data_IF_093213959719
#
_entry.id   IF_093213959719
#
_cell.length_a   1.000
_cell.length_b   1.000
_cell.length_c   1.000
_cell.angle_alpha   90.00
_cell.angle_beta   90.00
_cell.angle_gamma   90.00
#
_symmetry.space_group_name_H-M   'P 1'
#
loop_
_entity.id
_entity.type
_entity.pdbx_description
1 polymer ?
#
# COMPACT_ATOMS: atom_id res chain seq x y z
N UNK A 1 6.52 10.43 -26.49
CA UNK A 1 5.74 9.99 -25.27
C UNK A 1 6.35 10.27 -24.23
N UNK A 2 5.00 10.64 -23.40
CA UNK A 2 5.22 11.33 -21.98
C UNK A 2 4.45 9.68 -21.30
N UNK A 3 5.50 9.62 -20.50
CA UNK A 3 4.85 8.38 -19.78
C UNK A 3 4.90 9.25 -18.64
N UNK A 4 3.91 8.02 -17.32
CA UNK A 4 3.05 8.86 -16.15
C UNK A 4 2.76 7.58 -15.27
N UNK A 5 3.24 7.48 -14.38
CA UNK A 5 3.27 6.29 -12.98
C UNK A 5 1.72 5.84 -12.94
N UNK A 6 1.57 4.68 -13.33
CA UNK A 6 0.03 3.93 -13.00
C UNK A 6 0.38 3.23 -11.45
N UNK A 7 0.98 2.70 -11.00
CA UNK A 7 1.19 1.83 -9.88
C UNK A 7 2.92 1.47 -9.60
N UNK A 8 2.80 1.05 -8.66
CA UNK A 8 4.16 0.68 -8.09
C UNK A 8 3.86 -0.61 -6.93
N UNK A 9 4.38 -1.58 -7.67
CA UNK A 9 4.07 -3.04 -6.99
C UNK A 9 5.40 -3.32 -6.09
N UNK A 10 5.48 -3.69 -5.54
CA UNK A 10 6.48 -4.84 -4.47
C UNK A 10 6.95 -5.67 -4.79
N UNK A 11 6.81 -6.32 -6.02
CA UNK A 11 6.92 -7.56 -6.09
C UNK A 11 7.18 -7.52 -7.76
N UNK A 12 8.44 -7.81 -8.46
CA UNK A 12 8.29 -7.58 -9.86
C UNK A 12 7.42 -8.99 -10.49
N UNK A 13 7.15 -10.28 -10.19
CA UNK A 13 6.28 -11.21 -10.07
C UNK A 13 4.90 -10.09 -10.75
N UNK A 14 4.09 -9.74 -9.70
CA UNK A 14 3.28 -8.98 -9.49
C UNK A 14 3.02 -7.50 -10.73
N UNK A 15 4.47 -6.88 -10.48
CA UNK A 15 4.29 -6.34 -12.19
C UNK A 15 4.56 -6.54 -13.07
N UNK A 16 5.24 -7.39 -13.77
CA UNK A 16 4.86 -8.60 -14.87
C UNK A 16 3.43 -9.36 -15.42
N UNK A 17 2.94 -9.39 -14.53
CA UNK A 17 1.17 -10.24 -14.15
C UNK A 17 0.47 -8.69 -14.60
N UNK A 18 0.53 -7.49 -14.16
CA UNK A 18 -0.04 -6.68 -14.68
C UNK A 18 0.51 -6.10 -15.77
N UNK A 19 1.56 -5.93 -16.12
CA UNK A 19 1.88 -5.74 -17.32
C UNK A 19 1.76 -6.40 -18.70
N UNK A 20 1.49 -7.73 -18.60
CA UNK A 20 0.77 -8.58 -19.49
C UNK A 20 -0.50 -8.88 -19.52
N UNK A 21 -1.45 -8.26 -17.92
CA UNK A 21 -2.91 -7.68 -18.54
C UNK A 21 -2.95 -6.51 -19.33
N UNK A 22 -2.35 -5.60 -19.44
CA UNK A 22 -2.32 -4.56 -19.71
C UNK A 22 -1.60 -4.25 -21.18
N UNK A 23 -0.96 -5.48 -21.68
CA UNK A 23 -0.91 -5.74 -23.18
C UNK A 23 -1.73 -6.73 -23.77
N UNK A 24 -2.35 -7.83 -23.00
CA UNK A 24 -3.58 -8.10 -23.73
C UNK A 24 -4.76 -6.84 -23.88
N UNK A 25 -4.70 -5.92 -23.61
CA UNK A 25 -5.65 -4.71 -23.58
C UNK A 25 -4.88 -3.66 -24.56
N UNK A 26 -3.78 -4.46 -25.59
CA UNK A 26 -3.17 -3.60 -26.36
C UNK A 26 -2.15 -2.62 -25.90
N UNK A 27 -2.42 -1.82 -24.40
CA UNK A 27 -1.81 -0.97 -23.59
C UNK A 27 -0.47 -1.27 -23.58
N UNK A 28 0.93 0.01 -24.28
CA UNK A 28 1.87 -0.45 -23.52
C UNK A 28 2.48 0.32 -22.51
N UNK A 29 3.39 -0.39 -21.78
CA UNK A 29 3.67 -0.50 -20.28
C UNK A 29 5.25 -0.65 -20.07
N UNK A 30 5.94 0.03 -19.41
CA UNK A 30 7.28 0.30 -19.12
C UNK A 30 7.33 0.13 -17.64
N UNK A 31 8.30 -0.96 -16.95
CA UNK A 31 8.69 -1.30 -15.83
C UNK A 31 9.85 -0.62 -15.16
N UNK A 32 9.95 0.02 -14.63
CA UNK A 32 10.90 0.83 -13.74
C UNK A 32 11.40 0.19 -12.02
N UNK A 33 12.96 0.41 -11.81
CA UNK A 33 13.33 -0.19 -10.62
C UNK A 33 13.47 -1.82 -10.38
N UNK A 34 13.21 -2.47 -11.69
CA UNK A 34 13.26 -4.09 -11.57
C UNK A 34 14.90 -4.57 -11.04
N UNK A 35 16.00 -4.02 -11.17
CA UNK A 35 16.73 -4.53 -10.89
C UNK A 35 17.06 -4.04 -9.53
N UNK A 36 16.87 -3.10 -8.55
CA UNK A 36 17.21 -2.56 -7.48
C UNK A 36 16.26 -3.64 -6.41
N UNK A 37 14.92 -4.07 -6.38
CA UNK A 37 14.16 -5.04 -6.10
C UNK A 37 14.60 -6.42 -6.03
N UNK A 38 15.80 -6.61 -6.67
CA UNK A 38 16.33 -7.98 -7.28
C UNK A 38 17.20 -8.54 -6.09
N UNK A 39 18.36 -7.34 -6.04
CA UNK A 39 19.38 -7.33 -5.70
C UNK A 39 19.37 -6.90 -4.04
N UNK A 40 18.19 -5.87 -3.31
CA UNK A 40 18.42 -5.66 -2.09
C UNK A 40 16.92 -6.52 -1.19
N UNK A 41 16.64 -7.82 -1.64
CA UNK A 41 15.30 -7.83 -0.98
C UNK A 41 15.26 -8.36 0.69
N UNK A 42 16.18 -8.53 1.21
CA UNK A 42 16.70 -8.69 2.73
C UNK A 42 16.66 -7.14 3.22
N UNK A 43 16.97 -5.71 2.95
CA UNK A 43 17.12 -4.45 3.77
C UNK A 43 16.51 -3.72 3.77
N UNK A 44 15.45 -3.81 2.57
CA UNK A 44 14.14 -2.83 2.54
C UNK A 44 12.96 -2.96 1.67
N UNK A 45 11.96 -3.59 2.22
CA UNK A 45 10.98 -4.03 2.03
C UNK A 45 9.32 -3.18 1.45
N UNK A 46 10.45 -1.71 1.86
CA UNK A 46 9.24 -0.49 1.37
C UNK A 46 10.04 0.28 0.36
N UNK A 47 11.26 0.55 0.01
CA UNK A 47 11.97 1.64 -0.64
C UNK A 47 12.12 0.91 -2.69
N UNK A 48 12.30 -0.19 -2.32
CA UNK A 48 12.80 -1.27 -3.51
C UNK A 48 11.15 -1.26 -4.47
N UNK A 49 9.90 -0.79 -4.61
CA UNK A 49 9.29 -1.30 -5.12
C UNK A 49 9.15 -1.46 -7.03
N UNK A 50 8.80 -1.80 -8.00
CA UNK A 50 8.54 -2.27 -9.65
C UNK A 50 7.62 -1.08 -9.75
N UNK A 51 8.08 0.31 -10.29
CA UNK A 51 6.93 1.09 -10.52
C UNK A 51 6.89 0.82 -12.29
N UNK A 52 5.11 0.59 -12.69
CA UNK A 52 4.48 0.38 -13.96
C UNK A 52 4.53 1.84 -14.44
N UNK A 53 4.85 2.06 -15.31
CA UNK A 53 4.81 3.40 -16.22
C UNK A 53 4.06 3.33 -17.53
N UNK A 54 2.96 4.03 -18.08
CA UNK A 54 2.27 3.80 -19.25
C UNK A 54 2.27 5.38 -19.53
N UNK A 55 1.75 5.68 -21.12
CA UNK A 55 1.66 6.33 -21.83
C UNK A 55 0.41 7.31 -21.41
N UNK A 56 0.72 8.85 -21.00
CA UNK A 56 -0.58 9.52 -20.58
C UNK A 56 -1.55 9.26 -21.45
N UNK A 57 -1.71 9.44 -22.00
CA UNK A 57 -2.91 8.77 -23.15
C UNK A 57 -4.33 8.10 -22.81
N UNK A 58 -3.00 6.78 -22.21
CA UNK A 58 -3.96 5.68 -21.76
C UNK A 58 -3.61 5.15 -20.54
N UNK A 59 -3.81 6.13 -19.62
CA UNK A 59 -3.92 6.39 -18.25
C UNK A 59 -5.06 5.48 -17.69
N UNK A 60 -6.15 5.99 -18.41
CA UNK A 60 -7.76 6.10 -17.86
C UNK A 60 -7.86 4.59 -18.43
N UNK A 61 -7.92 4.18 -19.32
CA UNK A 61 -7.95 2.59 -19.81
C UNK A 61 -7.38 1.82 -19.07
N UNK A 62 -5.83 2.27 -18.43
CA UNK A 62 -4.90 1.20 -17.32
C UNK A 62 -5.92 1.01 -16.75
N UNK A 63 -5.98 2.27 -15.56
CA UNK A 63 -6.96 2.10 -14.36
C UNK A 63 -8.01 1.19 -14.78
N UNK A 64 -8.79 1.51 -15.96
CA UNK A 64 -9.93 -0.26 -15.62
C UNK A 64 -9.66 -1.30 -16.03
N UNK A 65 -8.55 -1.44 -17.02
CA UNK A 65 -8.23 -2.75 -17.39
C UNK A 65 -7.77 -3.84 -16.10
N UNK A 66 -6.81 -2.79 -14.87
CA UNK A 66 -6.93 -3.04 -13.50
C UNK A 66 -7.87 -3.54 -12.40
N UNK A 67 -8.70 -2.53 -12.36
CA UNK A 67 -10.13 -2.82 -11.88
C UNK A 67 -10.89 -3.49 -12.11
N UNK A 68 -10.96 -4.19 -13.59
CA UNK A 68 -12.14 -5.12 -14.38
C UNK A 68 -11.07 -6.47 -13.66
N UNK A 69 -9.82 -6.42 -13.17
CA UNK A 69 -9.15 -7.94 -12.76
C UNK A 69 -8.82 -7.47 -11.46
N UNK A 70 -9.62 -6.91 -10.88
CA UNK A 70 -9.47 -7.09 -9.41
C UNK A 70 -7.40 -6.41 -8.89
N UNK A 71 -7.17 -6.38 -9.99
CA UNK A 71 -6.18 -5.92 -9.54
C UNK A 71 -5.47 -4.64 -9.17
N UNK A 72 -6.43 -3.56 -9.30
CA UNK A 72 -6.28 -2.28 -8.79
C UNK A 72 -6.41 -2.21 -7.25
N UNK A 73 -5.43 -1.13 -6.47
CA UNK A 73 -5.36 -1.52 -5.14
C UNK A 73 -6.48 -0.89 -4.60
N UNK A 74 -7.29 -1.56 -3.58
CA UNK A 74 -8.58 -0.68 -3.09
C UNK A 74 -8.45 0.23 -2.55
N UNK A 75 -8.64 1.27 -2.71
CA UNK A 75 -8.46 2.52 -1.27
C UNK A 75 -9.19 2.16 -0.17
N UNK A 76 -8.40 1.94 0.71
CA UNK A 76 -8.47 1.61 2.39
C UNK A 76 -8.69 2.77 2.90
N UNK A 77 -9.54 3.87 2.54
CA UNK A 77 -10.06 4.81 3.44
C UNK A 77 -11.40 4.79 4.07
N UNK A 78 -11.64 3.92 4.48
CA UNK A 78 -13.38 3.76 5.11
C UNK A 78 -12.88 3.29 6.66
N UNK A 79 -13.38 3.62 7.57
CA UNK A 79 -13.90 3.20 8.61
C UNK A 79 -14.40 1.71 8.80
N UNK A 80 -13.89 0.67 9.25
CA UNK A 80 -14.31 -0.96 9.32
C UNK A 80 -15.96 -1.09 10.48
N UNK A 81 -16.03 0.28 11.02
CA UNK A 81 -17.56 -0.14 11.89
C UNK A 81 -18.40 0.94 11.96
N UNK A 82 -18.55 1.53 10.99
CA UNK A 82 -19.08 2.69 10.51
C UNK A 82 -19.47 3.85 9.31
N UNK A 83 -18.43 3.23 8.54
CA UNK A 83 -17.95 3.96 7.08
C UNK A 83 -17.18 4.75 6.26
N UNK A 84 -17.67 5.34 7.90
CA UNK A 84 -16.86 7.18 7.82
C UNK A 84 -15.16 7.12 7.35
N UNK A 85 -14.90 8.17 6.16
CA UNK A 85 -13.69 8.01 5.71
C UNK A 85 -12.83 9.09 6.74
N UNK A 86 -13.37 9.84 7.91
CA UNK A 86 -12.65 10.39 9.03
C UNK A 86 -11.37 9.64 9.84
N UNK A 87 -10.75 9.33 9.15
CA UNK A 87 -9.97 8.22 10.11
C UNK A 87 -8.72 9.01 10.71
N UNK A 88 -7.79 8.90 11.43
CA UNK A 88 -6.70 9.30 11.90
C UNK A 88 -5.78 8.05 12.14
N UNK A 89 -4.29 7.97 11.34
CA UNK A 89 -3.00 7.35 11.94
C UNK A 89 -2.69 8.05 13.16
N UNK A 90 -2.47 7.42 14.61
CA UNK A 90 -2.41 7.84 15.95
C UNK A 90 -1.44 6.84 16.46
N UNK A 91 -0.47 7.31 17.24
CA UNK A 91 0.69 6.01 17.64
C UNK A 91 0.07 5.38 19.13
N UNK A 92 0.61 4.25 19.29
CA UNK A 92 -0.11 3.37 20.21
C UNK A 92 0.41 3.72 21.60
N UNK A 93 -1.18 4.18 22.32
CA UNK A 93 -0.80 5.38 23.91
C UNK A 93 0.41 4.40 24.41
N UNK A 94 -0.41 2.98 24.63
CA UNK A 94 0.60 2.30 25.70
C UNK A 94 2.09 1.66 25.92
N UNK A 95 2.52 1.85 24.55
CA UNK A 95 3.78 1.71 24.11
C UNK A 95 4.82 2.76 23.54
N UNK A 96 4.92 4.34 24.26
CA UNK A 96 5.36 4.86 23.45
C UNK A 96 6.69 5.30 24.41
N UNK A 97 6.95 4.51 25.61
CA UNK A 97 8.55 4.40 26.86
C UNK A 97 9.11 2.95 25.44
N UNK A 98 8.27 2.13 25.24
CA UNK A 98 8.72 0.87 24.49
C UNK A 98 9.33 0.85 23.04
N UNK A 99 8.85 2.16 22.49
CA UNK A 99 8.84 2.64 21.41
C UNK A 99 9.89 3.67 21.31
N UNK A 100 10.38 4.63 22.20
CA UNK A 100 11.43 5.28 23.19
C UNK A 100 13.04 4.12 22.96
N UNK A 101 12.68 3.23 23.71
CA UNK A 101 13.76 2.08 24.32
C UNK A 101 14.21 1.27 22.39
N UNK A 102 13.05 1.25 21.56
CA UNK A 102 13.24 -0.02 20.43
C UNK A 102 13.30 1.44 19.69
N UNK A 103 13.65 2.47 19.18
CA UNK A 103 14.49 3.61 18.48
C UNK A 103 15.75 3.57 19.06
N UNK A 104 16.39 3.77 20.30
CA UNK A 104 17.55 4.06 20.53
C UNK A 104 18.01 2.43 20.77
N UNK A 105 17.69 1.39 20.87
CA UNK A 105 18.24 0.11 20.50
C UNK A 105 18.48 0.02 19.26
N UNK A 106 17.62 0.15 17.79
CA UNK A 106 17.33 0.17 16.91
C UNK A 106 18.53 1.12 15.69
N UNK A 107 18.50 2.52 16.74
CA UNK A 107 19.81 3.52 16.19
C UNK A 107 21.19 2.56 16.73
N UNK A 108 21.78 2.00 18.07
CA UNK A 108 22.41 1.07 18.12
C UNK A 108 22.81 0.25 17.18
N UNK A 109 21.68 -0.54 16.76
CA UNK A 109 22.17 -1.93 15.61
C UNK A 109 22.11 -1.59 14.53
N UNK A 110 21.73 -0.69 14.03
CA UNK A 110 21.38 -0.04 12.67
C UNK A 110 20.26 -0.89 11.71
N UNK A 111 19.32 -1.36 12.97
CA UNK A 111 18.04 -1.89 12.53
C UNK A 111 16.94 -0.82 12.34
N UNK A 112 16.23 -0.89 11.39
CA UNK A 112 15.05 -0.43 11.15
C UNK A 112 14.06 -0.19 12.41
N UNK A 113 13.41 0.49 12.65
CA UNK A 113 12.34 -0.22 13.81
C UNK A 113 11.00 -0.65 13.18
N UNK A 114 10.73 -1.55 14.09
CA UNK A 114 9.22 -2.36 13.48
C UNK A 114 8.15 -1.30 13.35
N UNK A 115 7.32 -1.81 12.29
CA UNK A 115 5.97 -1.01 11.97
C UNK A 115 4.74 -1.97 12.50
N UNK A 116 5.01 -2.15 13.69
CA UNK A 116 4.04 -2.17 14.76
C UNK A 116 3.26 -1.37 15.34
N UNK A 117 3.40 0.19 15.21
CA UNK A 117 3.41 1.43 16.52
C UNK A 117 1.95 2.08 16.17
N UNK A 118 1.22 1.75 15.22
CA UNK A 118 0.17 2.44 14.80
C UNK A 118 -0.81 2.18 14.66
N UNK A 119 -1.90 2.57 15.21
CA UNK A 119 -3.23 2.39 15.12
C UNK A 119 -3.90 3.84 14.53
N UNK A 120 -5.21 3.14 13.41
CA UNK A 120 -6.39 4.13 12.95
C UNK A 120 -7.22 4.61 14.05
N UNK A 121 -8.07 5.49 14.35
CA UNK A 121 -8.85 6.04 15.26
C UNK A 121 -9.99 6.80 14.10
N UNK A 122 -10.81 6.27 14.44
CA UNK A 122 -12.15 7.14 13.42
C UNK A 122 -12.81 7.93 14.17
N UNK A 123 -12.49 9.36 13.81
CA UNK A 123 -13.20 10.77 14.51
C UNK A 123 -14.80 10.78 14.68
N UNK A 124 -15.57 9.63 13.79
CA UNK A 124 -17.11 9.63 13.99
C UNK A 124 -17.26 8.92 15.11
N UNK A 125 -16.46 7.22 15.32
CA UNK A 125 -17.26 6.53 15.97
C UNK A 125 -16.18 6.15 16.82
N UNK A 126 -15.18 6.46 17.33
CA UNK A 126 -13.77 6.91 18.46
C UNK A 126 -13.51 6.04 18.56
N UNK A 127 -13.85 4.37 17.87
CA UNK A 127 -12.94 3.23 17.68
C UNK A 127 -11.28 3.33 16.53
N UNK A 128 -10.56 2.30 17.29
CA UNK A 128 -9.49 2.45 17.36
C UNK A 128 -9.15 0.98 16.50
N UNK A 129 -8.66 0.83 15.40
CA UNK A 129 -8.65 -0.09 14.37
C UNK A 129 -7.21 -0.19 13.53
N UNK A 130 -6.62 -1.77 13.30
CA UNK A 130 -5.10 -1.69 12.42
C UNK A 130 -5.11 -0.93 11.25
N UNK A 131 -6.25 -1.60 10.07
CA UNK A 131 -6.16 -1.27 9.03
C UNK A 131 -7.83 -0.89 8.60
N UNK A 132 -8.07 0.39 7.38
CA UNK A 132 -9.04 0.57 6.96
C UNK A 132 -9.72 -0.05 6.05
N UNK A 133 -10.89 0.01 5.40
CA UNK A 133 -11.44 -1.07 4.64
C UNK A 133 -11.69 -0.14 3.34
N UNK A 134 -11.55 -0.95 2.14
CA UNK A 134 -12.18 -0.40 0.51
C UNK A 134 -13.73 0.06 0.91
N UNK A 135 -14.52 -1.01 1.60
CA UNK A 135 -15.96 -0.82 1.31
C UNK A 135 -16.02 -1.26 2.87
N UNK A 136 -17.38 -0.37 3.15
CA UNK A 136 -17.90 -0.68 4.15
C UNK A 136 -19.18 -1.66 4.10
N UNK A 137 -18.94 -2.53 4.73
CA UNK A 137 -19.92 -3.68 4.84
C UNK A 137 -20.37 -4.09 6.14
N UNK A 138 -22.06 -3.77 6.22
CA UNK A 138 -22.61 -3.55 7.81
C UNK A 138 -22.91 -5.07 8.08
N UNK A 139 -22.67 -5.86 7.59
CA UNK A 139 -23.09 -7.06 7.75
C UNK A 139 -21.38 -8.24 7.75
N UNK A 140 -20.41 -7.49 7.73
CA UNK A 140 -19.09 -8.10 8.30
C UNK A 140 -18.53 -8.00 10.02
N UNK A 141 -18.87 -8.78 10.79
CA UNK A 141 -18.82 -9.15 12.29
C UNK A 141 -17.34 -8.47 12.27
N UNK A 142 -17.02 -7.99 13.16
CA UNK A 142 -15.42 -7.77 12.98
C UNK A 142 -14.80 -8.86 13.74
N UNK A 143 -13.65 -9.34 13.49
CA UNK A 143 -12.92 -10.58 14.02
C UNK A 143 -12.20 -9.76 15.31
N UNK A 144 -12.54 -10.28 16.19
CA UNK A 144 -12.29 -10.30 17.78
C UNK A 144 -10.56 -10.77 17.08
#
# INVERSE_FOLDING_TARGET
>A
MKTVKLITCNDAMKAHILQGALENEGIESILHNENFSTLYKSCVSSIAGVDILVADEDYENAVQVLKDNDSWPEELTLCPYCGSSDIQLVLRKEKRWRAMGAAIISALMVIPPGDNHWNYTCKQCHKNFEMPVAKFNPAAEPEE
#
